data_IF_310540899531
#
_entry.id   IF_310540899531
#
_cell.length_a   1.000
_cell.length_b   1.000
_cell.length_c   1.000
_cell.angle_alpha   90.00
_cell.angle_beta   90.00
_cell.angle_gamma   90.00
#
_symmetry.space_group_name_H-M   'P 1'
#
loop_
_entity.id
_entity.type
_entity.pdbx_description
1 polymer ?
#
# COMPACT_ATOMS: atom_id res chain seq x y z
N UNK A 1 4.88 2.45 -16.23
CA UNK A 1 6.00 2.52 -16.40
C UNK A 1 6.87 2.48 -15.29
N UNK A 2 8.00 1.61 -15.44
CA UNK A 2 8.38 1.19 -14.15
C UNK A 2 8.48 -0.09 -13.49
N UNK A 3 7.78 -0.56 -13.56
CA UNK A 3 7.45 -2.36 -12.97
C UNK A 3 8.92 -3.21 -12.87
N UNK A 4 9.58 -3.27 -13.56
CA UNK A 4 10.85 -3.79 -13.84
C UNK A 4 11.98 -3.78 -12.90
N UNK A 5 12.10 -2.69 -12.22
CA UNK A 5 12.72 -2.07 -10.94
C UNK A 5 11.78 -2.65 -9.44
N UNK A 6 10.46 -3.64 -9.93
CA UNK A 6 9.64 -4.03 -9.00
C UNK A 6 9.93 -5.84 -8.83
N UNK A 7 9.13 -6.17 -7.74
CA UNK A 7 8.74 -7.62 -7.90
C UNK A 7 8.33 -8.21 -8.97
N UNK A 8 7.38 -7.12 -9.44
CA UNK A 8 6.54 -7.44 -11.17
C UNK A 8 7.08 -7.67 -11.99
N UNK A 9 8.91 -7.16 -11.77
CA UNK A 9 9.40 -6.80 -12.92
C UNK A 9 10.11 -8.17 -12.87
N UNK A 10 10.53 -9.04 -11.93
CA UNK A 10 11.04 -10.00 -12.04
C UNK A 10 9.66 -11.31 -11.90
N UNK A 11 8.51 -11.57 -12.70
CA UNK A 11 8.01 -12.63 -12.64
C UNK A 11 8.04 -13.79 -12.34
N UNK A 12 9.08 -14.12 -12.66
CA UNK A 12 9.24 -15.73 -12.78
C UNK A 12 9.99 -16.23 -11.39
N UNK A 13 11.22 -14.98 -10.60
CA UNK A 13 11.65 -15.39 -9.74
C UNK A 13 10.67 -15.19 -8.49
N UNK A 14 9.17 -14.05 -8.75
CA UNK A 14 8.16 -13.83 -7.93
C UNK A 14 8.00 -15.35 -7.65
N UNK A 15 6.92 -15.52 -8.96
CA UNK A 15 6.41 -16.81 -8.99
C UNK A 15 7.05 -18.24 -8.45
N UNK A 16 8.11 -18.18 -8.70
CA UNK A 16 9.09 -19.43 -7.84
C UNK A 16 9.48 -19.41 -6.53
N UNK A 17 9.24 -18.17 -5.59
CA UNK A 17 9.58 -18.12 -4.12
C UNK A 17 8.14 -18.42 -3.93
N UNK A 18 7.09 -17.39 -4.42
CA UNK A 18 5.73 -17.46 -3.36
C UNK A 18 5.24 -19.11 -3.70
N UNK A 19 5.86 -19.90 -5.08
CA UNK A 19 5.25 -21.22 -5.14
C UNK A 19 5.87 -22.44 -4.19
N UNK A 20 7.20 -21.69 -4.02
CA UNK A 20 7.69 -22.47 -2.84
C UNK A 20 7.57 -22.22 -1.59
N UNK A 21 7.12 -21.08 -1.15
CA UNK A 21 6.58 -21.03 0.22
C UNK A 21 4.90 -21.52 0.24
N UNK A 22 4.41 -21.75 -0.37
CA UNK A 22 2.50 -22.12 -0.55
C UNK A 22 3.03 -23.51 -0.28
N UNK A 23 3.36 -24.37 -1.26
CA UNK A 23 3.67 -25.82 -1.47
C UNK A 23 4.59 -26.41 -0.15
N UNK A 24 5.26 -25.41 0.33
CA UNK A 24 6.34 -26.20 1.59
C UNK A 24 5.60 -25.93 2.76
N UNK A 25 4.24 -25.13 2.70
CA UNK A 25 3.72 -24.74 4.11
C UNK A 25 4.35 -23.60 4.53
N UNK A 26 4.87 -22.71 4.65
CA UNK A 26 5.59 -21.83 5.38
C UNK A 26 4.63 -20.75 5.62
N UNK A 27 3.94 -20.74 6.69
CA UNK A 27 3.05 -19.75 6.89
C UNK A 27 3.90 -18.88 7.97
N UNK A 28 2.97 -17.45 7.97
CA UNK A 28 2.95 -16.59 8.79
C UNK A 28 4.50 -15.65 7.95
N UNK A 29 4.34 -15.63 6.85
CA UNK A 29 5.61 -14.57 5.83
C UNK A 29 4.80 -13.40 5.77
N UNK A 30 5.69 -12.52 5.88
CA UNK A 30 5.58 -11.14 5.49
C UNK A 30 6.85 -10.43 4.90
N UNK A 31 6.07 -9.91 3.56
CA UNK A 31 7.44 -8.93 2.83
C UNK A 31 7.10 -7.64 3.62
N UNK A 32 8.75 -7.40 3.92
CA UNK A 32 8.34 -5.64 4.15
C UNK A 32 9.88 -5.55 3.45
N UNK A 33 9.13 -4.31 2.35
CA UNK A 33 10.13 -3.32 1.68
C UNK A 33 9.80 -2.01 1.73
N UNK A 34 10.89 -1.52 0.66
CA UNK A 34 10.97 -0.48 -0.27
C UNK A 34 11.15 -0.31 -1.37
N UNK A 35 10.89 0.89 -2.21
CA UNK A 35 11.27 2.06 -2.05
C UNK A 35 10.23 2.97 -2.38
N UNK A 36 9.14 2.83 -2.67
CA UNK A 36 8.40 3.48 -3.64
C UNK A 36 7.67 4.71 -2.82
N UNK A 37 8.32 5.03 -1.83
CA UNK A 37 7.68 6.18 -0.57
C UNK A 37 6.70 6.24 -0.48
N UNK A 38 5.69 5.11 -0.28
CA UNK A 38 4.45 5.18 -0.03
C UNK A 38 4.08 3.80 1.32
N UNK A 39 3.72 3.95 1.78
CA UNK A 39 2.51 2.87 2.50
C UNK A 39 1.77 1.98 1.85
N UNK A 40 2.19 0.43 1.57
CA UNK A 40 0.74 -0.26 0.53
C UNK A 40 0.71 -1.65 1.40
N UNK A 41 -0.27 -2.49 1.58
CA UNK A 41 -0.54 -3.63 1.76
C UNK A 41 -1.48 -4.15 1.13
N UNK A 42 -0.84 -5.22 0.82
CA UNK A 42 -1.56 -6.28 -0.17
C UNK A 42 -0.91 -7.90 0.23
N UNK A 43 -2.20 -8.72 0.04
CA UNK A 43 -1.95 -9.97 0.02
C UNK A 43 -1.04 -10.80 -1.69
N UNK A 44 -0.19 -11.66 -1.20
CA UNK A 44 0.33 -11.90 -2.31
C UNK A 44 -0.31 -12.94 -2.85
N UNK A 45 -0.07 -13.22 -4.19
CA UNK A 45 -0.52 -14.46 -5.16
C UNK A 45 0.42 -14.29 -6.13
N UNK A 46 0.26 -15.56 -6.10
CA UNK A 46 1.31 -16.18 -8.26
C UNK A 46 0.03 -16.83 -9.05
N UNK A 47 0.92 -16.88 -10.43
CA UNK A 47 0.02 -17.76 -11.48
C UNK A 47 1.38 -18.55 -12.12
N UNK A 48 0.56 -19.77 -12.01
CA UNK A 48 1.62 -20.70 -13.13
C UNK A 48 2.10 -20.64 -14.58
N UNK A 49 0.92 -19.66 -14.91
CA UNK A 49 1.57 -18.94 -16.45
C UNK A 49 1.19 -18.00 -16.45
N UNK A 50 1.68 -17.40 -17.49
CA UNK A 50 1.36 -15.61 -17.64
C UNK A 50 -0.28 -15.55 -18.12
N UNK A 51 -1.18 -14.45 -17.41
CA UNK A 51 -1.91 -14.37 -17.17
C UNK A 51 -3.16 -15.78 -16.88
N UNK A 52 -2.79 -16.68 -15.86
CA UNK A 52 -3.06 -17.16 -15.18
C UNK A 52 -4.40 -16.80 -14.07
N UNK A 53 -5.05 -17.45 -13.75
CA UNK A 53 -5.64 -17.15 -12.21
C UNK A 53 -4.56 -16.96 -10.99
N UNK A 54 -4.65 -16.19 -10.18
CA UNK A 54 -3.89 -15.94 -9.28
C UNK A 54 -4.39 -16.81 -7.78
N UNK A 55 -2.73 -17.22 -7.38
CA UNK A 55 -3.09 -18.79 -6.76
C UNK A 55 -2.40 -17.63 -5.21
N UNK A 56 -3.32 -17.99 -4.13
CA UNK A 56 -3.22 -17.37 -2.97
C UNK A 56 -2.14 -18.05 -2.33
N UNK A 57 -1.34 -17.83 -1.47
CA UNK A 57 0.01 -18.40 -0.41
C UNK A 57 -0.67 -17.99 0.74
N UNK A 58 -1.21 -17.10 1.59
CA UNK A 58 -1.22 -16.59 3.11
C UNK A 58 -0.15 -15.97 3.39
N UNK A 59 1.08 -15.63 2.36
CA UNK A 59 1.46 -13.94 2.40
C UNK A 59 0.85 -12.76 2.36
N UNK A 60 1.44 -11.95 2.70
CA UNK A 60 1.39 -10.35 2.12
C UNK A 60 2.81 -9.59 2.38
N UNK A 61 2.78 -8.88 1.50
CA UNK A 61 3.41 -7.60 1.62
C UNK A 61 3.06 -6.15 2.51
N UNK A 62 3.93 -5.67 2.93
CA UNK A 62 4.17 -3.95 3.24
C UNK A 62 4.91 -3.34 2.68
N UNK A 63 5.15 -2.26 1.56
CA UNK A 63 5.92 -1.35 1.34
C UNK A 63 5.51 -0.13 2.69
N UNK A 64 6.79 0.07 3.39
CA UNK A 64 6.76 0.98 3.55
C UNK A 64 7.17 2.80 3.44
N UNK A 65 6.35 3.55 3.88
CA UNK A 65 6.29 5.19 3.49
C UNK A 65 7.97 5.57 4.25
N UNK A 66 8.35 6.62 2.98
CA UNK A 66 9.42 7.34 3.08
C UNK A 66 9.18 8.08 4.52
N UNK A 67 10.70 8.33 5.31
CA UNK A 67 10.64 9.17 6.38
C UNK A 67 10.15 10.78 5.95
N UNK A 68 10.48 11.22 5.06
CA UNK A 68 10.88 12.40 4.15
C UNK A 68 11.04 12.09 2.71
N UNK A 69 10.37 12.50 1.77
CA UNK A 69 10.34 12.49 0.26
C UNK A 69 9.90 13.39 -0.62
N UNK A 70 10.24 14.35 -1.02
CA UNK A 70 9.32 15.53 -1.82
C UNK A 70 9.04 15.22 -3.04
N UNK A 71 8.14 14.53 -4.44
CA UNK A 71 7.09 15.01 -3.52
C UNK A 71 6.59 13.30 -3.06
N UNK A 72 5.95 13.35 -2.21
CA UNK A 72 5.08 12.14 -1.45
C UNK A 72 4.63 11.20 -2.80
N UNK A 73 4.32 9.71 -2.62
CA UNK A 73 4.15 8.83 -3.71
C UNK A 73 2.89 9.31 -3.86
N UNK A 74 1.97 9.48 -3.51
CA UNK A 74 0.25 9.64 -3.64
C UNK A 74 0.35 10.87 -4.75
N UNK A 75 0.48 12.21 -4.68
CA UNK A 75 0.36 13.26 -5.77
C UNK A 75 1.61 12.92 -6.92
N UNK A 76 2.53 11.78 -6.59
CA UNK A 76 3.50 11.51 -7.73
C UNK A 76 2.81 10.88 -8.90
N UNK A 77 1.84 9.80 -8.18
CA UNK A 77 0.94 8.98 -8.86
C UNK A 77 0.25 9.57 -9.69
N UNK A 78 -0.73 10.41 -8.85
CA UNK A 78 -1.56 11.64 -9.98
C UNK A 78 -1.10 12.43 -10.85
N UNK A 79 -0.01 13.32 -10.56
CA UNK A 79 0.53 13.83 -11.76
C UNK A 79 0.89 12.96 -12.81
N UNK A 80 1.54 11.34 -12.86
CA UNK A 80 1.50 10.89 -13.86
C UNK A 80 0.59 9.91 -14.78
N UNK A 81 -0.61 9.65 -13.78
CA UNK A 81 -2.20 9.35 -14.17
C UNK A 81 -2.80 10.03 -15.18
N UNK A 82 -2.41 11.79 -14.45
CA UNK A 82 -2.75 12.81 -15.57
C UNK A 82 -2.28 13.23 -16.51
N UNK A 83 -1.10 12.87 -16.95
CA UNK A 83 0.11 13.56 -17.85
C UNK A 83 -0.11 12.12 -18.87
N UNK A 84 -0.38 10.72 -18.49
CA UNK A 84 -0.79 9.21 -19.24
C UNK A 84 -2.00 9.66 -19.65
N UNK A 85 -3.46 10.52 -18.99
CA UNK A 85 -4.32 10.21 -19.66
C UNK A 85 -5.78 9.68 -19.21
N UNK A 86 -5.05 8.75 -17.78
CA UNK A 86 -5.92 7.76 -16.81
C UNK A 86 -6.87 8.52 -16.27
N UNK A 87 -6.69 9.79 -16.09
CA UNK A 87 -7.58 11.29 -15.58
C UNK A 87 -7.60 12.33 -16.01
N UNK A 88 -8.87 13.27 -16.32
CA UNK A 88 -8.93 14.06 -16.49
C UNK A 88 -9.14 15.16 -15.71
N UNK A 89 -8.63 16.19 -16.04
CA UNK A 89 -8.77 17.70 -15.45
C UNK A 89 -10.34 18.25 -14.39
N UNK A 90 -10.96 17.70 -14.56
CA UNK A 90 -12.31 17.81 -13.42
C UNK A 90 -11.85 16.40 -12.83
N UNK A 91 -11.31 15.32 -12.66
CA UNK A 91 -10.91 13.91 -11.76
C UNK A 91 -9.90 14.83 -11.24
N UNK A 92 -9.33 15.15 -11.76
CA UNK A 92 -7.85 15.61 -10.87
C UNK A 92 -8.26 17.04 -9.82
N UNK A 93 -9.34 17.92 -10.47
CA UNK A 93 -9.61 18.88 -9.37
C UNK A 93 -10.50 18.23 -8.14
N UNK A 94 -11.15 17.28 -8.53
CA UNK A 94 -12.29 16.41 -7.21
C UNK A 94 -10.70 15.84 -6.67
N UNK A 95 -9.69 15.14 -6.99
CA UNK A 95 -8.75 14.47 -6.13
C UNK A 95 -7.88 15.88 -4.80
N UNK A 96 -7.56 17.27 -6.02
CA UNK A 96 -7.00 18.14 -5.49
C UNK A 96 -7.94 19.27 -4.11
N UNK A 97 -9.61 18.69 -4.26
CA UNK A 97 -10.13 18.69 -3.24
C UNK A 97 -10.54 17.87 -1.89
N UNK A 98 -10.06 16.64 -1.88
CA UNK A 98 -9.94 15.70 -1.06
C UNK A 98 -9.10 15.97 0.05
N UNK A 99 -9.26 15.94 1.23
CA UNK A 99 -8.73 15.86 2.34
C UNK A 99 -7.64 14.80 2.59
N UNK A 100 -6.46 15.11 2.93
CA UNK A 100 -5.52 13.62 3.77
C UNK A 100 -6.17 13.26 5.14
N UNK A 101 -7.10 12.64 5.04
CA UNK A 101 -7.81 12.30 6.35
C UNK A 101 -8.28 10.92 6.43
N UNK A 102 -7.43 9.80 6.52
CA UNK A 102 -7.27 7.98 6.14
C UNK A 102 -8.20 7.92 7.36
N UNK A 103 -9.35 6.95 6.92
CA UNK A 103 -10.26 6.04 7.42
C UNK A 103 -10.23 4.67 6.48
N UNK A 104 -11.63 3.78 7.50
CA UNK A 104 -11.71 2.26 7.51
C UNK A 104 -12.30 2.09 5.97
N UNK A 105 -13.15 2.98 5.64
CA UNK A 105 -13.95 2.58 4.44
C UNK A 105 -12.91 2.79 3.18
N UNK A 106 -13.88 2.78 2.20
CA UNK A 106 -13.14 2.72 0.64
C UNK A 106 -14.12 3.84 -0.10
N UNK A 107 -14.66 4.57 0.52
CA UNK A 107 -14.80 5.61 -0.16
C UNK A 107 -14.45 6.78 -0.73
N UNK A 108 -14.02 7.27 -1.96
CA UNK A 108 -13.53 8.23 -2.14
C UNK A 108 -13.60 9.77 -1.55
N UNK A 109 -13.55 9.78 -0.18
CA UNK A 109 -13.53 11.39 0.64
C UNK A 109 -12.52 11.54 0.75
N UNK A 110 -11.26 11.02 0.81
CA UNK A 110 -9.83 11.63 1.10
C UNK A 110 -9.10 10.81 -0.05
N UNK A 111 -7.49 11.47 -0.22
CA UNK A 111 -6.90 11.52 -1.31
C UNK A 111 -5.94 9.99 -1.24
N UNK A 112 -5.90 9.01 -0.10
CA UNK A 112 -5.37 7.91 0.06
C UNK A 112 -6.67 6.29 -0.84
N UNK A 113 -8.04 7.13 -0.39
CA UNK A 113 -9.36 6.29 -1.08
C UNK A 113 -8.93 6.76 -2.37
N UNK A 114 -8.92 8.40 -3.03
CA UNK A 114 -9.25 8.00 -4.20
C UNK A 114 -8.05 7.09 -5.24
N UNK A 115 -6.82 7.66 -4.66
CA UNK A 115 -5.86 6.51 -4.92
C UNK A 115 -6.20 4.95 -5.40
N UNK A 116 -6.47 4.43 -4.02
CA UNK A 116 -6.65 3.04 -3.95
C UNK A 116 -7.68 2.62 -5.10
N UNK A 117 -8.84 3.47 -4.84
CA UNK A 117 -10.24 3.30 -5.93
C UNK A 117 -9.11 3.14 -7.70
N UNK A 118 -8.02 4.44 -7.76
CA UNK A 118 -7.54 4.11 -9.11
C UNK A 118 -6.74 3.05 -9.30
N UNK A 119 -5.73 3.15 -8.25
CA UNK A 119 -4.82 1.30 -8.15
C UNK A 119 -6.02 -0.01 -8.20
N UNK A 120 -6.78 -0.23 -7.82
CA UNK A 120 -7.98 -1.34 -7.97
C UNK A 120 -8.24 -1.04 -9.14
N UNK A 121 -8.66 0.26 -9.96
CA UNK A 121 -8.92 -0.28 -11.08
C UNK A 121 -8.06 -0.77 -12.50
N UNK A 122 -6.97 -0.84 -12.48
CA UNK A 122 -5.86 -0.94 -12.72
C UNK A 122 -5.44 -2.46 -12.72
N UNK A 123 -5.82 -3.26 -11.44
CA UNK A 123 -4.76 -4.62 -10.83
C UNK A 123 -5.73 -5.38 -10.65
N UNK A 124 -7.28 -5.39 -10.83
CA UNK A 124 -8.36 -6.68 -10.50
C UNK A 124 -8.92 -6.84 -11.40
N UNK A 125 -9.20 -6.28 -12.69
CA UNK A 125 -9.67 -6.89 -14.00
C UNK A 125 -8.88 -8.39 -14.37
N UNK A 126 -9.78 -9.11 -14.28
CA UNK A 126 -9.24 -10.40 -14.89
C UNK A 126 -8.53 -10.85 -15.67
N UNK A 127 -7.93 -11.79 -15.88
CA UNK A 127 -6.94 -11.66 -17.02
C UNK A 127 -8.14 -12.57 -18.22
N UNK A 128 -7.88 -12.51 -19.89
CA UNK A 128 -6.64 -11.78 -20.08
C UNK A 128 -6.40 -10.34 -20.20
N UNK A 129 -7.68 -9.78 -19.69
CA UNK A 129 -7.42 -8.48 -19.93
C UNK A 129 -7.21 -7.36 -19.10
N UNK A 130 -6.83 -8.56 -17.36
CA UNK A 130 -5.82 -8.04 -16.76
C UNK A 130 -5.50 -8.68 -15.98
N UNK A 131 -4.94 -8.18 -14.85
CA UNK A 131 -3.90 -9.06 -13.50
C UNK A 131 -4.70 -9.67 -12.72
N UNK A 132 -5.62 -9.87 -12.38
CA UNK A 132 -6.43 -10.52 -11.65
C UNK A 132 -6.29 -10.18 -9.85
N UNK A 133 -5.65 -9.37 -9.69
CA UNK A 133 -4.91 -8.91 -8.58
C UNK A 133 -6.17 -8.68 -7.36
N UNK A 134 -6.23 -9.43 -6.22
CA UNK A 134 -7.13 -8.92 -5.27
C UNK A 134 -6.76 -7.40 -5.04
N UNK A 135 -8.04 -6.22 -4.51
CA UNK A 135 -8.62 -4.91 -4.19
C UNK A 135 -6.94 -5.00 -3.55
N UNK A 136 -5.94 -3.47 -3.60
CA UNK A 136 -5.25 -3.19 -1.96
C UNK A 136 -5.44 -3.46 -0.84
N UNK A 137 -5.17 -4.13 -0.03
CA UNK A 137 -5.82 -4.40 1.51
C UNK A 137 -5.84 -5.94 1.63
N UNK A 138 -5.95 -6.25 2.67
CA UNK A 138 -6.51 -7.55 3.48
C UNK A 138 -7.50 -8.31 3.55
N UNK A 139 -8.84 -7.13 3.10
CA UNK A 139 -10.18 -7.28 3.31
C UNK A 139 -10.50 -8.28 2.23
N UNK A 140 -11.22 -9.58 2.15
CA UNK A 140 -11.77 -10.71 1.48
C UNK A 140 -10.16 -11.52 0.92
N UNK A 141 -9.14 -11.22 1.60
CA UNK A 141 -8.20 -12.51 1.15
C UNK A 141 -8.57 -13.39 2.03
N UNK A 142 -7.29 -14.36 1.77
CA UNK A 142 -7.15 -15.77 3.26
C UNK A 142 -6.55 -15.34 4.33
N UNK A 143 -6.04 -13.97 4.41
CA UNK A 143 -5.40 -13.65 5.56
C UNK A 143 -6.00 -13.56 6.72
N UNK A 144 -5.91 -13.45 7.75
CA UNK A 144 -6.78 -13.46 8.83
C UNK A 144 -6.41 -11.92 9.22
N UNK A 145 -6.58 -10.96 8.82
CA UNK A 145 -6.28 -9.39 9.48
C UNK A 145 -7.46 -9.23 9.95
N UNK A 146 -7.33 -7.65 10.66
CA UNK A 146 -8.66 -6.90 11.35
C UNK A 146 -7.66 -5.20 11.22
N UNK A 147 -8.83 -4.25 10.49
CA UNK A 147 -8.02 -3.44 10.13
C UNK A 147 -8.65 -2.55 11.16
N UNK A 148 -8.04 -1.47 12.48
CA UNK A 148 -7.89 -1.12 13.49
C UNK A 148 -7.95 0.44 13.49
N UNK A 149 -7.56 1.16 12.31
CA UNK A 149 -8.11 2.53 12.16
C UNK A 149 -6.94 2.74 10.75
N UNK A 150 -7.45 3.75 10.22
CA UNK A 150 -7.13 4.32 8.37
C UNK A 150 -7.36 3.11 7.67
N UNK A 151 -6.08 2.90 6.63
CA UNK A 151 -6.66 1.61 5.60
C UNK A 151 -4.97 1.17 5.75
N UNK A 152 -5.57 0.61 4.65
CA UNK A 152 -4.03 -0.73 3.76
C UNK A 152 -3.10 0.13 3.30
N UNK A 153 -3.63 1.85 2.81
CA UNK A 153 -2.99 2.80 2.24
C UNK A 153 -2.55 3.99 2.65
N UNK A 154 -1.45 4.10 2.78
CA UNK A 154 -0.80 5.61 3.66
C UNK A 154 0.18 6.19 2.60
N UNK A 155 -0.12 6.84 1.32
CA UNK A 155 1.13 7.66 0.65
C UNK A 155 1.07 9.14 0.58
N UNK A 156 0.06 9.76 1.23
CA UNK A 156 -0.10 11.13 1.04
C UNK A 156 0.29 11.68 2.41
N UNK A 157 1.58 10.99 3.19
CA UNK A 157 1.96 11.14 4.61
C UNK A 157 3.50 11.20 4.49
N UNK A 158 4.31 11.35 5.56
CA UNK A 158 5.67 11.32 5.87
C UNK A 158 5.80 10.47 7.16
N UNK A 159 6.56 9.63 7.16
CA UNK A 159 6.34 8.61 8.54
C UNK A 159 6.99 7.30 8.64
N UNK A 160 6.84 6.20 9.68
CA UNK A 160 7.57 4.76 9.44
C UNK A 160 6.54 4.31 9.89
N UNK A 161 6.49 2.88 9.89
CA UNK A 161 5.51 1.52 10.13
C UNK A 161 6.61 1.13 11.80
N UNK A 162 5.80 0.67 12.27
CA UNK A 162 5.98 -0.22 13.75
C UNK A 162 5.74 -1.66 13.36
N UNK A 163 5.82 -2.66 13.34
CA UNK A 163 6.04 -3.75 13.70
C UNK A 163 5.96 -4.75 14.79
N UNK A 164 5.14 -5.10 15.79
CA UNK A 164 4.85 -5.59 16.79
C UNK A 164 4.37 -7.08 17.14
N UNK A 165 5.09 -8.13 17.30
CA UNK A 165 4.42 -9.31 17.74
C UNK A 165 4.34 -9.74 18.88
N UNK A 166 3.08 -9.90 19.28
CA UNK A 166 3.00 -10.62 20.84
C UNK A 166 3.60 -11.47 21.34
N UNK A 167 4.28 -11.54 22.12
CA UNK A 167 5.37 -13.55 22.45
C UNK A 167 4.32 -14.47 22.45
N UNK A 168 3.32 -14.22 23.70
CA UNK A 168 2.39 -15.31 23.69
C UNK A 168 1.24 -15.68 22.86
N UNK A 169 0.86 -14.79 21.74
CA UNK A 169 -0.14 -15.22 21.07
C UNK A 169 0.18 -15.12 19.45
N UNK A 170 1.44 -14.65 19.36
CA UNK A 170 2.34 -14.35 18.16
C UNK A 170 1.57 -13.42 16.85
N UNK A 171 0.44 -13.35 17.69
CA UNK A 171 -0.34 -12.08 16.62
C UNK A 171 0.25 -10.98 16.07
N UNK A 172 0.36 -10.59 15.23
CA UNK A 172 1.25 -9.48 14.63
C UNK A 172 0.72 -7.85 14.51
N UNK A 173 0.95 -6.54 15.21
CA UNK A 173 0.16 -5.60 14.96
C UNK A 173 1.56 -4.97 14.06
N UNK A 174 0.22 -4.33 12.87
CA UNK A 174 1.58 -3.17 12.36
C UNK A 174 0.83 -2.06 12.89
N UNK A 175 1.49 -0.69 12.71
CA UNK A 175 1.11 0.55 12.82
C UNK A 175 1.77 1.77 12.24
N UNK A 176 1.37 2.31 11.09
CA UNK A 176 1.60 3.73 10.67
C UNK A 176 1.73 4.36 11.13
N UNK A 177 2.78 5.51 11.56
CA UNK A 177 2.94 6.37 11.89
C UNK A 177 2.89 7.75 10.97
N UNK A 178 2.50 9.21 10.36
CA UNK A 178 2.13 9.70 9.53
C UNK A 178 2.39 11.43 10.50
N UNK A 179 2.85 12.25 9.36
CA UNK A 179 2.52 13.53 9.36
C UNK A 179 2.25 14.25 8.45
N UNK A 180 1.70 15.38 8.22
CA UNK A 180 1.79 16.10 6.81
C UNK A 180 2.62 16.07 5.93
N UNK A 181 2.91 16.15 4.57
CA UNK A 181 4.18 16.22 4.13
C UNK A 181 4.30 17.79 3.86
N UNK A 182 5.42 18.07 3.74
CA UNK A 182 6.41 18.89 3.61
C UNK A 182 7.45 19.36 2.57
N UNK A 183 7.51 20.57 1.69
CA UNK A 183 8.33 20.93 0.88
C UNK A 183 9.69 21.57 1.78
N UNK A 184 10.99 21.50 1.00
CA UNK A 184 12.09 22.52 1.53
C UNK A 184 11.44 24.19 1.71
N UNK A 185 10.88 24.90 0.68
CA UNK A 185 10.39 25.96 1.03
C UNK A 185 9.40 26.10 2.52
N UNK A 186 8.75 25.22 2.64
CA UNK A 186 8.26 25.08 3.76
C UNK A 186 8.60 25.24 4.73
N UNK A 187 9.62 24.40 5.29
CA UNK A 187 10.41 23.85 5.97
C UNK A 187 11.61 25.24 6.45
N UNK A 188 11.88 25.77 5.16
CA UNK A 188 12.76 26.88 5.73
C UNK A 188 11.81 28.07 6.04
N UNK A 189 10.77 28.31 5.37
CA UNK A 189 9.81 29.50 6.08
C UNK A 189 9.26 29.81 7.37
N UNK A 190 8.98 27.93 7.65
CA UNK A 190 8.43 28.58 9.06
C UNK A 190 9.07 26.74 9.66
N UNK A 191 10.44 26.41 10.31
CA UNK A 191 10.89 24.98 10.74
C UNK A 191 10.24 24.82 11.74
N UNK A 192 9.68 25.60 12.94
CA UNK A 192 9.04 25.26 14.21
C UNK A 192 7.30 24.50 13.80
N UNK A 193 6.98 24.92 12.95
CA UNK A 193 5.73 24.92 11.97
C UNK A 193 5.84 23.59 11.80
N UNK A 194 6.75 22.73 11.01
CA UNK A 194 7.28 21.34 10.65
C UNK A 194 7.55 20.70 12.22
N UNK A 195 8.90 20.86 12.96
CA UNK A 195 8.97 20.19 14.38
C UNK A 195 7.91 19.81 15.14
N UNK A 196 7.29 20.77 14.69
CA UNK A 196 6.37 20.76 16.47
C UNK A 196 4.93 19.92 15.61
N UNK A 197 5.14 19.23 14.66
CA UNK A 197 3.74 18.40 14.03
C UNK A 197 4.22 17.16 14.75
N UNK A 198 3.52 16.46 15.07
CA UNK A 198 2.61 14.98 16.18
C UNK A 198 2.48 14.45 15.21
N UNK A 199 3.44 12.83 15.24
CA UNK A 199 3.08 11.97 14.36
C UNK A 199 1.50 11.12 14.87
N UNK A 200 0.93 10.83 13.56
CA UNK A 200 -0.45 10.50 14.09
C UNK A 200 -0.73 9.23 13.80
N UNK A 201 -1.26 8.25 13.75
CA UNK A 201 -1.64 6.79 13.59
C UNK A 201 -2.75 7.10 12.13
N UNK A 202 -2.09 6.36 10.98
CA UNK A 202 -2.51 6.86 9.59
C UNK A 202 -2.92 5.52 8.79
N UNK A 203 -2.53 4.30 9.68
CA UNK A 203 -2.96 2.87 9.38
C UNK A 203 -2.40 2.10 10.26
N UNK A 204 -3.55 1.48 11.06
CA UNK A 204 -3.03 0.33 12.05
C UNK A 204 -3.98 -0.71 11.94
N UNK A 205 -3.53 -2.26 11.53
CA UNK A 205 -4.11 -3.35 11.65
C UNK A 205 -3.38 -4.35 12.34
N UNK A 206 -4.57 -5.53 12.82
CA UNK A 206 -3.60 -6.81 13.46
C UNK A 206 -3.89 -7.60 12.10
N UNK A 207 -2.85 -9.20 12.11
CA UNK A 207 -2.89 -10.00 11.17
C UNK A 207 -3.09 -11.48 12.76
N UNK A 208 -3.83 -12.35 12.58
CA UNK A 208 -3.51 -13.75 13.50
C UNK A 208 -2.76 -14.55 12.58
N UNK A 209 -2.00 -14.99 13.59
CA UNK A 209 -0.82 -16.53 12.96
C UNK A 209 -1.82 -17.37 12.49
N UNK A 210 -1.57 -18.47 11.63
CA UNK A 210 -1.60 -19.52 11.07
C UNK A 210 -1.10 -20.42 12.14
N UNK A 211 -2.00 -21.54 12.64
CA UNK A 211 -1.30 -22.44 13.05
C UNK A 211 -1.79 -23.56 12.89
#
# INVERSE_FOLDING_TARGET
>A
VGASDRFEGYAAERTDLLRFIDQNGIQNVVFVAADVHGTVVNNLTYQDFPFGPQVPTGAFEITTGAVAYDAPFGPTVIDIAERAGFIDAPTRAFYDSLPVAPDANDLPNDKDDFLKGLINSQITSPPPAGLGYDPVGLKGSSIAATLLQGDYIAVHTFGWTEFRINRQTQRLRVTTYGIAPYTEAELIADPQAITNRVPEVVSQFVVDPVR
#
